data_IF_503420502117
#
_entry.id   IF_503420502117
#
_cell.length_a   1.000
_cell.length_b   1.000
_cell.length_c   1.000
_cell.angle_alpha   90.00
_cell.angle_beta   90.00
_cell.angle_gamma   90.00
#
_symmetry.space_group_name_H-M   'P 1'
#
loop_
_entity.id
_entity.type
_entity.pdbx_description
1 polymer ?
#
# COMPACT_ATOMS: atom_id res chain seq x y z
N UNK A 1 34.78 -1.15 3.53
CA UNK A 1 33.81 -0.64 3.73
C UNK A 1 32.93 -1.19 2.57
N UNK A 2 31.63 -1.79 2.88
CA UNK A 2 30.52 -1.85 2.23
C UNK A 2 30.09 -0.56 0.76
N UNK A 3 30.24 -0.08 0.43
CA UNK A 3 29.72 1.05 -0.34
C UNK A 3 28.14 1.25 -0.23
N UNK A 4 27.84 2.14 0.49
CA UNK A 4 26.05 2.00 0.58
C UNK A 4 25.08 1.33 -0.26
N UNK A 5 26.04 1.65 -1.52
CA UNK A 5 25.28 1.60 -2.54
C UNK A 5 24.72 -0.08 -3.03
N UNK A 6 26.39 -0.88 -2.29
CA UNK A 6 25.85 -2.21 -2.24
C UNK A 6 24.34 -2.96 -1.14
N UNK A 7 24.43 -1.72 -0.29
CA UNK A 7 23.04 -2.61 0.58
C UNK A 7 21.91 -2.08 -0.14
N UNK A 8 21.53 -0.63 -0.43
CA UNK A 8 20.38 -0.76 -1.25
C UNK A 8 20.15 -1.37 -2.61
N UNK A 9 21.44 -1.65 -3.21
CA UNK A 9 21.12 -2.74 -4.46
C UNK A 9 20.33 -3.93 -4.13
N UNK A 10 21.18 -4.94 -2.96
CA UNK A 10 21.15 -6.66 -2.66
C UNK A 10 20.23 -6.31 -1.55
N UNK A 11 19.54 -5.46 -0.70
CA UNK A 11 18.67 -5.49 0.53
C UNK A 11 17.16 -4.71 0.29
N UNK A 12 17.51 -3.69 -0.12
CA UNK A 12 16.44 -2.33 -0.21
C UNK A 12 15.46 -2.63 -1.65
N UNK A 13 16.47 -3.01 -2.27
CA UNK A 13 15.57 -3.14 -4.07
C UNK A 13 14.83 -4.49 -4.00
N UNK A 14 15.60 -5.82 -3.93
CA UNK A 14 15.22 -6.98 -4.13
C UNK A 14 13.79 -7.53 -3.14
N UNK A 15 13.38 -6.60 -2.21
CA UNK A 15 12.05 -7.34 -1.37
C UNK A 15 10.53 -6.23 -2.06
N UNK A 16 10.79 -5.23 -2.41
CA UNK A 16 9.76 -4.94 -2.72
C UNK A 16 10.01 -5.41 -4.44
N UNK A 17 10.49 -5.67 -4.82
CA UNK A 17 10.68 -6.31 -6.67
C UNK A 17 9.80 -7.14 -6.34
N UNK A 18 10.31 -8.28 -6.01
CA UNK A 18 10.11 -9.78 -5.93
C UNK A 18 8.72 -9.82 -5.32
N UNK A 19 8.21 -9.21 -4.10
CA UNK A 19 6.92 -8.99 -4.05
C UNK A 19 6.01 -8.48 -4.68
N UNK A 20 6.19 -7.19 -5.41
CA UNK A 20 5.31 -6.32 -6.67
C UNK A 20 5.33 -7.46 -7.79
N UNK A 21 6.25 -8.38 -8.37
CA UNK A 21 6.08 -9.31 -9.40
C UNK A 21 5.31 -10.36 -8.92
N UNK A 22 5.54 -10.87 -7.39
CA UNK A 22 4.56 -12.05 -7.13
C UNK A 22 2.87 -11.41 -6.80
N UNK A 23 3.10 -10.17 -6.78
CA UNK A 23 1.55 -9.85 -6.55
C UNK A 23 0.95 -9.58 -7.92
N UNK A 24 1.48 -9.14 -8.43
CA UNK A 24 0.91 -9.01 -10.49
C UNK A 24 0.98 -10.11 -11.02
N UNK A 25 1.31 -11.22 -10.91
CA UNK A 25 1.47 -12.53 -10.78
C UNK A 25 -0.86 -13.04 -11.05
N UNK A 26 -1.09 -13.44 -11.88
CA UNK A 26 -2.65 -13.65 -12.05
C UNK A 26 -3.30 -15.16 -11.18
N UNK A 27 -2.51 -15.07 -10.06
CA UNK A 27 -2.51 -16.27 -9.02
C UNK A 27 -3.88 -17.15 -8.61
N UNK A 28 -4.08 -18.13 -8.49
CA UNK A 28 -5.73 -18.93 -7.68
C UNK A 28 -6.03 -17.53 -6.50
N UNK A 29 -7.34 -17.42 -6.51
CA UNK A 29 -7.79 -16.73 -5.04
C UNK A 29 -6.78 -17.50 -3.82
N UNK A 30 -6.65 -18.43 -3.57
CA UNK A 30 -6.39 -19.06 -2.17
C UNK A 30 -5.12 -18.65 -1.67
N UNK A 31 -3.99 -18.58 -2.71
CA UNK A 31 -2.64 -18.16 -2.99
C UNK A 31 -2.95 -16.47 -2.80
N UNK A 32 -3.54 -16.07 -3.70
CA UNK A 32 -3.79 -14.57 -3.40
C UNK A 32 -4.11 -13.92 -1.86
N UNK A 33 -4.27 -14.55 -1.56
CA UNK A 33 -5.27 -14.54 0.30
C UNK A 33 -4.06 -14.75 1.01
N UNK A 34 -3.40 -15.89 0.95
CA UNK A 34 -2.00 -16.30 1.23
C UNK A 34 -1.08 -15.23 1.17
N UNK A 35 -0.56 -14.78 0.32
CA UNK A 35 0.76 -13.77 -0.46
C UNK A 35 0.12 -12.59 -0.04
N UNK A 36 -1.33 -12.34 0.22
CA UNK A 36 -1.43 -11.09 1.16
C UNK A 36 -1.44 -10.82 2.30
N UNK A 37 -1.45 -11.92 2.77
CA UNK A 37 -1.46 -12.21 4.49
C UNK A 37 0.17 -11.92 4.67
N UNK A 38 0.85 -12.30 3.54
CA UNK A 38 2.10 -12.24 3.58
C UNK A 38 2.87 -11.05 3.89
N UNK A 39 2.45 -10.20 2.33
CA UNK A 39 2.86 -8.86 2.11
C UNK A 39 2.59 -8.45 3.22
N UNK A 40 1.19 -8.41 4.14
CA UNK A 40 1.03 -7.90 4.86
C UNK A 40 2.09 -7.74 6.36
N UNK A 41 2.38 -9.16 6.37
CA UNK A 41 2.97 -9.13 7.65
C UNK A 41 4.53 -8.69 7.15
N UNK A 42 4.85 -8.80 6.19
CA UNK A 42 6.12 -8.16 6.08
C UNK A 42 6.23 -6.65 5.69
N UNK A 43 5.31 -5.92 5.30
CA UNK A 43 5.15 -4.06 4.91
C UNK A 43 4.83 -3.89 6.22
N UNK A 44 3.96 -4.49 7.60
CA UNK A 44 3.38 -4.17 8.55
C UNK A 44 4.66 -4.66 9.62
N UNK A 45 5.74 -5.45 9.26
CA UNK A 45 6.79 -5.75 10.42
C UNK A 45 7.28 -4.63 11.24
N UNK A 46 6.90 -4.74 12.67
CA UNK A 46 7.52 -3.99 13.48
C UNK A 46 8.67 -3.79 13.66
N UNK A 47 9.74 -3.08 13.67
CA UNK A 47 10.66 -2.87 13.56
C UNK A 47 11.27 -2.32 14.87
N UNK A 48 10.70 -1.90 15.43
CA UNK A 48 10.99 -1.18 16.87
C UNK A 48 9.82 0.13 17.48
N UNK A 49 8.76 -0.20 18.23
CA UNK A 49 7.38 0.63 18.54
C UNK A 49 6.59 0.53 17.60
N UNK A 50 6.14 1.60 17.44
CA UNK A 50 4.85 2.38 15.65
C UNK A 50 5.49 1.89 14.69
N UNK A 51 6.36 2.44 14.42
CA UNK A 51 7.10 2.31 13.23
C UNK A 51 6.95 0.95 12.27
N UNK A 52 6.70 1.14 11.33
CA UNK A 52 5.90 -0.25 10.49
C UNK A 52 7.15 -0.06 9.03
N UNK A 53 8.02 -1.42 8.83
CA UNK A 53 8.81 -1.04 7.93
C UNK A 53 8.67 -0.71 6.78
N UNK A 54 7.38 -0.66 6.19
CA UNK A 54 7.43 0.13 4.82
C UNK A 54 7.60 1.62 4.73
N UNK A 55 7.32 2.44 6.41
CA UNK A 55 7.54 3.93 6.55
C UNK A 55 9.38 4.24 6.81
N UNK A 56 9.87 3.24 7.53
CA UNK A 56 11.17 3.03 7.74
C UNK A 56 11.67 2.78 5.89
N UNK A 57 11.48 2.01 5.36
CA UNK A 57 11.61 2.18 4.14
C UNK A 57 11.69 2.85 2.73
N UNK A 58 10.56 3.64 3.01
CA UNK A 58 10.45 4.53 2.67
C UNK A 58 11.16 6.19 3.13
N UNK A 59 11.40 5.98 3.82
CA UNK A 59 11.75 7.20 4.52
C UNK A 59 13.82 7.31 3.86
N UNK A 60 14.13 5.56 3.79
CA UNK A 60 15.41 5.45 3.82
C UNK A 60 15.34 5.91 2.28
N UNK A 61 14.62 5.07 1.09
CA UNK A 61 14.55 5.08 -0.38
C UNK A 61 14.67 6.59 -0.26
N UNK A 62 13.52 7.44 0.39
CA UNK A 62 13.25 8.61 -0.46
C UNK A 62 14.25 9.93 0.08
N UNK A 63 15.28 9.40 1.20
CA UNK A 63 16.40 9.95 1.71
C UNK A 63 17.07 10.14 0.75
N UNK A 64 17.83 8.76 0.41
CA UNK A 64 18.34 8.48 -0.54
C UNK A 64 18.27 8.93 -2.28
N UNK A 65 16.83 8.94 -2.47
CA UNK A 65 16.38 9.70 -3.58
C UNK A 65 16.74 11.06 -3.97
N UNK A 66 16.39 11.77 -3.00
CA UNK A 66 16.41 12.98 -2.23
C UNK A 66 18.12 13.23 -2.36
N UNK A 67 18.80 12.64 -1.80
CA UNK A 67 20.81 12.82 -1.39
C UNK A 67 21.78 12.32 -3.30
N UNK A 68 21.02 11.41 -3.84
CA UNK A 68 21.05 11.32 -5.16
C UNK A 68 20.57 12.18 -6.27
N UNK A 69 19.44 12.85 -6.24
CA UNK A 69 18.94 13.72 -6.86
C UNK A 69 19.97 15.34 -6.80
N UNK A 70 19.63 15.53 -5.30
CA UNK A 70 20.85 16.47 -5.05
C UNK A 70 22.35 16.82 -6.11
N UNK A 71 22.65 15.81 -6.11
CA UNK A 71 24.13 14.97 -5.90
C UNK A 71 23.90 15.40 -7.65
N UNK A 72 23.25 14.42 -8.17
CA UNK A 72 23.43 14.69 -9.86
C UNK A 72 22.68 15.40 -10.38
N UNK A 73 22.08 16.52 -9.54
CA UNK A 73 21.91 18.16 -10.05
C UNK A 73 23.13 19.18 -9.95
N UNK A 74 24.16 19.29 -8.66
CA UNK A 74 25.10 19.63 -8.68
C UNK A 74 26.13 19.09 -9.94
N UNK A 75 26.47 17.51 -9.90
CA UNK A 75 27.75 17.59 -10.51
C UNK A 75 27.08 17.83 -12.27
N UNK A 76 25.44 17.61 -12.69
CA UNK A 76 25.24 18.04 -14.21
C UNK A 76 25.37 19.53 -14.30
N UNK A 77 25.55 20.73 -13.16
CA UNK A 77 25.65 21.60 -13.34
C UNK A 77 27.15 22.52 -13.62
N UNK A 78 28.01 21.41 -12.61
CA UNK A 78 29.20 21.89 -12.66
C UNK A 78 29.99 21.86 -14.30
N UNK A 79 30.89 22.66 -14.92
CA UNK A 79 30.94 22.64 -15.83
C UNK A 79 32.46 21.50 -16.14
N UNK A 80 32.75 21.48 -17.51
CA UNK A 80 33.83 20.62 -17.41
C UNK A 80 35.15 21.66 -18.10
N UNK A 81 35.87 21.88 -17.45
CA UNK A 81 37.06 22.82 -17.63
C UNK A 81 37.64 22.26 -18.90
N UNK A 82 37.99 23.43 -19.88
CA UNK A 82 38.68 22.82 -21.08
C UNK A 82 40.42 22.51 -21.11
N UNK A 83 40.55 22.86 -19.95
CA UNK A 83 42.10 22.62 -19.86
C UNK A 83 42.49 21.01 -18.88
N UNK A 84 41.44 20.80 -18.88
CA UNK A 84 41.35 19.51 -18.70
C UNK A 84 42.18 18.28 -19.75
N UNK A 85 43.30 17.21 -19.30
CA UNK A 85 43.66 16.19 -19.98
C UNK A 85 42.74 15.02 -20.37
N UNK A 86 42.56 14.55 -21.85
CA UNK A 86 41.87 13.30 -22.19
C UNK A 86 41.57 12.64 -21.03
N UNK A 87 42.55 12.37 -20.26
CA UNK A 87 42.51 11.22 -19.07
C UNK A 87 41.26 11.84 -18.11
N UNK A 88 41.82 12.62 -17.62
CA UNK A 88 40.87 13.66 -16.45
C UNK A 88 39.82 13.89 -16.56
N UNK A 89 39.29 14.40 -18.61
CA UNK A 89 37.94 14.04 -19.28
C UNK A 89 37.14 13.12 -18.81
N UNK A 90 37.50 11.82 -19.36
CA UNK A 90 37.44 10.44 -19.05
C UNK A 90 36.79 9.64 -17.64
N UNK A 91 37.80 10.13 -16.32
CA UNK A 91 37.58 10.04 -15.27
C UNK A 91 36.20 10.60 -14.35
N UNK A 92 36.41 11.77 -15.10
CA UNK A 92 34.89 12.75 -14.56
C UNK A 92 33.48 12.59 -15.24
N UNK A 93 33.62 12.02 -16.27
CA UNK A 93 32.65 11.48 -17.29
C UNK A 93 32.20 10.25 -16.36
N UNK A 94 32.85 9.46 -16.44
CA UNK A 94 32.88 8.22 -15.44
C UNK A 94 32.36 8.42 -14.13
N UNK A 95 32.26 9.41 -13.29
CA UNK A 95 31.99 9.70 -12.23
C UNK A 95 30.46 10.27 -12.26
N UNK A 96 30.57 10.92 -13.31
CA UNK A 96 29.36 11.41 -13.91
C UNK A 96 27.81 10.62 -14.14
N UNK A 97 28.55 9.40 -15.09
CA UNK A 97 27.77 8.22 -15.63
C UNK A 97 27.59 7.41 -14.18
N UNK A 98 28.05 7.33 -13.38
CA UNK A 98 27.81 6.57 -11.81
C UNK A 98 26.50 7.07 -10.85
N UNK A 99 26.86 8.26 -10.85
CA UNK A 99 26.34 9.24 -9.79
C UNK A 99 24.84 8.69 -10.52
N UNK A 100 24.59 9.29 -12.41
CA UNK A 100 23.22 9.41 -13.15
C UNK A 100 22.74 7.86 -12.70
N UNK A 101 23.34 6.96 -13.09
CA UNK A 101 23.02 5.18 -12.68
C UNK A 101 22.34 5.15 -11.09
N UNK A 102 23.11 5.63 -9.93
CA UNK A 102 22.71 5.58 -8.58
C UNK A 102 21.44 6.38 -8.35
N UNK A 103 20.96 7.27 -9.33
CA UNK A 103 20.09 8.42 -9.35
C UNK A 103 18.75 7.70 -9.60
N UNK A 104 18.47 6.95 -10.56
CA UNK A 104 17.81 5.97 -11.21
C UNK A 104 17.68 4.82 -10.28
N UNK A 105 19.05 4.41 -9.67
CA UNK A 105 18.09 2.92 -9.04
C UNK A 105 17.45 3.51 -7.65
N UNK A 106 18.36 4.90 -7.35
CA UNK A 106 17.02 5.18 -6.06
C UNK A 106 15.92 5.77 -6.18
N UNK A 107 15.33 6.16 -7.67
CA UNK A 107 14.22 6.59 -8.03
C UNK A 107 13.41 5.58 -7.93
N UNK A 108 14.20 4.40 -8.67
CA UNK A 108 13.15 2.78 -8.71
C UNK A 108 13.07 2.39 -7.41
N UNK A 109 13.82 2.48 -7.00
CA UNK A 109 13.62 2.04 -5.34
C UNK A 109 12.48 2.63 -4.79
N UNK A 110 12.47 3.88 -4.46
CA UNK A 110 11.58 4.25 -4.04
C UNK A 110 9.95 4.31 -4.55
N UNK A 111 10.32 4.47 -5.93
CA UNK A 111 8.94 4.43 -6.55
C UNK A 111 8.11 2.73 -6.58
N UNK A 112 9.16 1.81 -6.56
CA UNK A 112 8.62 0.42 -5.99
C UNK A 112 7.81 0.06 -4.37
N UNK A 113 8.68 0.48 -3.51
CA UNK A 113 8.24 0.80 -2.42
C UNK A 113 6.77 1.58 -2.07
N UNK A 114 6.74 2.62 -2.91
CA UNK A 114 5.25 3.14 -2.87
C UNK A 114 4.38 2.67 -3.90
N UNK A 115 4.58 1.84 -5.06
CA UNK A 115 3.93 1.33 -5.69
C UNK A 115 3.39 -0.25 -4.95
N UNK A 116 4.67 -0.60 -4.54
CA UNK A 116 4.05 -2.16 -3.42
C UNK A 116 3.30 -1.57 -2.40
N UNK A 117 3.17 -0.55 -1.89
CA UNK A 117 2.51 -0.15 -1.04
C UNK A 117 0.84 0.17 -1.26
N UNK A 118 1.11 1.05 -2.41
CA UNK A 118 -0.92 1.30 -3.11
C UNK A 118 -1.06 0.12 -3.67
N UNK A 119 -0.12 -1.02 -4.10
CA UNK A 119 -0.92 -1.97 -5.17
C UNK A 119 -1.47 -2.93 -4.08
N UNK A 120 -0.50 -3.24 -2.83
CA UNK A 120 -1.24 -3.89 -2.06
C UNK A 120 -2.38 -3.42 -1.46
N UNK A 121 -2.53 -2.27 -0.85
CA UNK A 121 -4.24 -1.46 -0.86
C UNK A 121 -4.80 -1.77 -1.51
N UNK A 122 -4.96 -1.34 -3.03
CA UNK A 122 -5.60 -1.97 -3.99
C UNK A 122 -5.80 -3.25 -4.36
N UNK A 123 -5.33 -4.60 -3.88
CA UNK A 123 -5.54 -5.75 -3.93
C UNK A 123 -6.64 -6.08 -2.75
N UNK A 124 -6.46 -5.37 -1.89
CA UNK A 124 -7.42 -5.89 -0.35
C UNK A 124 -8.31 -5.29 -0.71
N UNK A 125 -8.62 -3.89 -1.22
CA UNK A 125 -10.38 -3.40 -1.64
C UNK A 125 -10.40 -4.84 -2.90
N UNK A 126 -10.28 -5.09 -3.87
CA UNK A 126 -10.48 -5.66 -4.67
C UNK A 126 -10.78 -7.19 -4.24
N UNK A 127 -9.99 -7.85 -3.05
CA UNK A 127 -10.40 -9.20 -2.93
C UNK A 127 -11.54 -8.93 -1.59
N UNK A 128 -12.21 -8.04 -0.92
CA UNK A 128 -12.92 -7.38 -0.23
C UNK A 128 -14.02 -7.27 -1.32
N UNK A 129 -13.91 -6.44 -2.39
CA UNK A 129 -15.26 -6.13 -3.31
C UNK A 129 -15.66 -7.41 -4.10
N UNK A 130 -14.52 -8.73 -4.83
CA UNK A 130 -15.33 -9.75 -4.59
C UNK A 130 -16.05 -10.62 -3.63
N UNK A 131 -15.49 -11.10 -2.77
CA UNK A 131 -16.04 -11.33 -1.79
C UNK A 131 -18.04 -10.91 -1.03
N UNK A 132 -17.52 -9.85 -1.34
CA UNK A 132 -19.02 -9.23 -1.43
C UNK A 132 -19.72 -9.29 -2.46
N UNK A 133 -19.30 -9.59 -3.57
CA UNK A 133 -20.09 -9.92 -5.26
C UNK A 133 -20.68 -11.33 -4.56
N UNK A 134 -19.88 -12.15 -4.57
CA UNK A 134 -20.13 -13.52 -4.03
C UNK A 134 -21.27 -14.15 -3.17
N UNK A 135 -21.23 -12.76 -1.86
CA UNK A 135 -21.91 -13.36 -0.82
C UNK A 135 -23.43 -12.83 -1.51
N UNK A 136 -23.50 -11.80 -2.29
CA UNK A 136 -24.88 -11.02 -2.83
C UNK A 136 -25.63 -11.93 -3.23
N UNK A 137 -24.57 -12.73 -4.40
CA UNK A 137 -24.78 -13.64 -5.67
C UNK A 137 -25.47 -15.11 -4.79
N UNK A 138 -24.77 -15.55 -3.75
CA UNK A 138 -25.16 -16.42 -2.60
C UNK A 138 -26.75 -16.13 -2.25
N UNK A 139 -26.98 -15.46 -2.08
CA UNK A 139 -27.83 -14.70 -1.22
C UNK A 139 -28.98 -14.52 -2.37
N UNK A 140 -28.88 -14.00 -3.25
CA UNK A 140 -29.97 -13.77 -4.48
C UNK A 140 -30.37 -15.48 -4.91
N UNK A 141 -29.27 -16.09 -5.47
CA UNK A 141 -30.08 -17.61 -5.38
C UNK A 141 -30.63 -18.25 -4.19
N UNK A 142 -29.93 -18.10 -3.09
CA UNK A 142 -31.21 -18.92 -1.78
C UNK A 142 -32.40 -18.26 -1.70
N UNK A 143 -32.31 -16.75 -1.98
CA UNK A 143 -33.58 -16.12 -2.10
C UNK A 143 -34.98 -16.62 -3.16
N UNK A 144 -34.22 -16.91 -4.06
CA UNK A 144 -34.58 -17.54 -5.27
C UNK A 144 -35.42 -18.89 -5.10
N UNK A 145 -34.42 -19.62 -4.54
CA UNK A 145 -34.94 -21.36 -4.01
C UNK A 145 -36.33 -21.37 -3.28
N UNK A 146 -35.46 -20.24 -2.43
CA UNK A 146 -36.89 -20.26 -0.82
C UNK A 146 -38.60 -19.83 -1.82
N UNK A 147 -38.58 -18.64 -2.24
CA UNK A 147 -39.73 -18.43 -2.96
C UNK A 147 -40.68 -19.59 -4.04
N UNK A 148 -40.28 -20.56 -4.06
CA UNK A 148 -40.90 -21.59 -4.84
C UNK A 148 -41.28 -22.69 -3.93
N UNK A 149 -41.39 -22.73 -2.69
CA UNK A 149 -41.89 -23.93 -2.40
C UNK A 149 -43.09 -22.94 -1.53
N UNK A 150 -43.34 -21.77 -1.12
CA UNK A 150 -44.56 -20.93 -0.32
C UNK A 150 -45.40 -21.22 -1.17
N UNK A 151 -45.78 -21.89 -2.05
CA UNK A 151 -47.16 -21.91 -2.95
C UNK A 151 -48.51 -22.97 -2.81
N UNK A 152 -48.42 -23.33 -1.50
CA UNK A 152 -49.75 -23.82 -1.05
C UNK A 152 -49.85 -23.79 0.54
N UNK A 153 -51.48 -23.63 0.51
CA UNK A 153 -52.25 -23.90 1.92
C UNK A 153 -52.23 -22.70 2.93
N UNK A 154 -53.13 -22.07 2.64
CA UNK A 154 -53.91 -20.71 3.60
C UNK A 154 -54.74 -22.16 4.52
N UNK A 155 -55.06 -21.96 5.85
CA UNK A 155 -56.19 -21.42 6.08
C UNK A 155 -56.21 -20.77 7.28
N UNK A 156 -57.07 -19.66 7.60
CA UNK A 156 -57.51 -19.04 8.35
C UNK A 156 -57.44 -19.21 10.47
N UNK A 157 -57.16 -18.39 10.76
CA UNK A 157 -58.41 -17.66 12.25
C UNK A 157 -57.75 -18.89 13.89
N UNK A 158 -57.20 -18.21 14.87
CA UNK A 158 -58.16 -17.93 15.79
C UNK A 158 -56.87 -17.02 17.13
N UNK A 159 -57.97 -16.36 17.90
CA UNK A 159 -57.49 -16.26 19.54
C UNK A 159 -56.56 -15.18 19.94
N UNK A 160 -56.41 -14.34 19.88
CA UNK A 160 -56.42 -13.42 21.54
C UNK A 160 -55.53 -14.09 22.32
N UNK A 161 -53.85 -13.03 23.27
CA UNK A 161 -53.43 -13.39 24.42
C UNK A 161 -52.56 -12.51 24.75
N UNK A 162 -53.18 -11.80 25.88
CA UNK A 162 -52.13 -10.35 26.54
C UNK A 162 -51.10 -10.49 27.02
N UNK A 163 -49.88 -10.09 27.12
CA UNK A 163 -48.94 -10.03 28.50
C UNK A 163 -47.27 -9.30 27.62
N UNK A 164 -47.88 -8.20 28.01
CA UNK A 164 -46.82 -7.59 29.45
C UNK A 164 -45.17 -8.09 28.93
N UNK A 165 -44.66 -6.27 28.85
CA UNK A 165 -43.28 -5.98 29.49
C UNK A 165 -41.90 -6.30 28.77
N UNK A 166 -41.32 -5.32 28.47
CA UNK A 166 -39.76 -5.09 29.08
C UNK A 166 -38.92 -4.61 27.87
N UNK A 167 -38.88 -3.40 27.76
CA UNK A 167 -38.05 -2.62 28.04
C UNK A 167 -36.56 -2.23 27.47
N UNK A 168 -36.23 -1.66 26.66
CA UNK A 168 -34.89 -0.49 26.43
C UNK A 168 -34.29 -0.58 24.98
N UNK A 169 -34.15 0.06 24.49
CA UNK A 169 -32.75 0.73 23.73
C UNK A 169 -32.49 0.55 22.12
N UNK A 170 -33.00 2.04 21.60
CA UNK A 170 -32.16 2.35 19.90
C UNK A 170 -31.09 3.10 20.82
N UNK A 171 -30.71 3.62 19.50
CA UNK A 171 -29.44 2.74 18.61
C UNK A 171 -28.08 3.58 18.97
N UNK A 172 -26.95 3.97 18.05
CA UNK A 172 -26.74 4.15 17.21
C UNK A 172 -26.41 3.93 15.90
N UNK A 173 -27.03 4.68 14.77
CA UNK A 173 -25.85 4.19 13.43
C UNK A 173 -24.80 5.48 13.64
N UNK A 174 -23.58 5.09 12.79
CA UNK A 174 -22.39 5.87 12.71
C UNK A 174 -22.71 7.10 11.70
N UNK A 175 -22.34 7.85 11.43
CA UNK A 175 -22.36 9.11 10.94
C UNK A 175 -21.55 10.40 11.52
N UNK A 176 -20.55 11.27 11.00
CA UNK A 176 -20.23 12.22 10.72
C UNK A 176 -18.60 12.81 12.31
N UNK A 177 -17.76 12.19 11.19
CA UNK A 177 -16.59 13.57 11.97
C UNK A 177 -15.84 14.06 10.85
N UNK A 178 -15.95 15.32 10.84
CA UNK A 178 -15.21 15.98 10.12
C UNK A 178 -15.78 17.60 9.59
N UNK A 179 -15.47 18.94 10.32
CA UNK A 179 -14.68 19.73 9.84
C UNK A 179 -14.58 20.67 11.40
N UNK A 180 -13.74 21.46 11.64
CA UNK A 180 -12.89 22.19 10.74
C UNK A 180 -12.00 23.60 11.22
N UNK A 181 -11.22 23.75 11.01
CA UNK A 181 -10.42 25.32 11.53
C UNK A 181 -9.03 25.80 12.69
N UNK A 182 -8.02 25.27 12.71
CA UNK A 182 -7.41 26.69 12.22
C UNK A 182 -7.07 27.72 13.04
N UNK A 183 -6.41 28.01 13.91
CA UNK A 183 -5.52 29.16 14.14
C UNK A 183 -4.92 29.39 15.51
N UNK A 184 -3.65 28.93 15.27
CA UNK A 184 -2.35 30.09 14.61
C UNK A 184 -2.07 31.44 15.75
N UNK A 185 -0.78 31.72 16.77
CA UNK A 185 0.11 32.69 16.83
C UNK A 185 -0.87 33.08 18.82
N UNK A 186 0.24 33.53 19.48
CA UNK A 186 1.50 34.26 18.92
C UNK A 186 2.27 34.38 20.59
N UNK A 187 3.51 34.66 20.52
CA UNK A 187 4.47 35.69 21.15
C UNK A 187 4.15 36.19 22.63
N UNK A 188 4.62 35.78 23.79
CA UNK A 188 5.83 36.75 24.86
C UNK A 188 6.56 35.82 25.37
#
# INVERSE_FOLDING_TARGET
MASSWKVVVNWLLPPPLILTILLMLPVPQVVRKGLLAFTRQFLFMKLAGQVLLVHVALVITGAAFTASSMHTYHISRTPLPDTLTPNQRTAILAKRWREERNFWIATLTFLLWGLLYRFYALAIDHVALRDRVRQLELAAVGATRGSTVTGSRAPASSTAGKGAAVEASAPPAPAEMLSGGKEEKKSK
#
